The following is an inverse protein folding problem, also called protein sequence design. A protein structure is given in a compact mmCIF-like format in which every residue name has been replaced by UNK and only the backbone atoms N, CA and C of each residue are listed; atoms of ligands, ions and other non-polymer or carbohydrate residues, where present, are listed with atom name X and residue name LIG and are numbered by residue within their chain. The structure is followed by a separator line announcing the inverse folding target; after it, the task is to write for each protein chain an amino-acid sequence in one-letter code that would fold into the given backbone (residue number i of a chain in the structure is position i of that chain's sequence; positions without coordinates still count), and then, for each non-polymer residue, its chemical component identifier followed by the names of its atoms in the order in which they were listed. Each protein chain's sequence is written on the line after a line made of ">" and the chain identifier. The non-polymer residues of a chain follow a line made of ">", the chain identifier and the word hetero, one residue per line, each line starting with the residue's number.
data_IF_194493386494
#
_entry.id   IF_194493386494
#
_cell.length_a   1.000
_cell.length_b   1.000
_cell.length_c   1.000
_cell.angle_alpha   90.00
_cell.angle_beta   90.00
_cell.angle_gamma   90.00
#
_symmetry.space_group_name_H-M   'P 1'
#
loop_
_entity.id
_entity.type
_entity.pdbx_description
1 polymer ?
#
# COMPACT_ATOMS: atom_id res chain seq x y z
N UNK A 1 -6.96 -29.03 -19.04
CA UNK A 1 -5.37 -28.91 -18.25
C UNK A 1 -5.60 -28.97 -17.19
N UNK A 2 -4.60 -29.37 -16.75
CA UNK A 2 -4.39 -30.30 -15.58
C UNK A 2 -4.05 -29.07 -14.27
N UNK A 3 -4.69 -29.40 -13.08
CA UNK A 3 -4.55 -28.31 -12.21
C UNK A 3 -3.18 -28.47 -11.32
N UNK A 4 -2.77 -27.24 -11.33
CA UNK A 4 -2.06 -26.87 -10.41
C UNK A 4 -1.57 -27.90 -9.05
N UNK A 5 -0.57 -28.42 -9.38
CA UNK A 5 -0.04 -29.42 -7.88
C UNK A 5 0.03 -29.10 -6.86
N UNK A 6 -1.16 -29.61 -5.76
CA UNK A 6 -1.06 -28.52 -4.49
C UNK A 6 0.03 -28.35 -3.74
N UNK A 7 1.21 -29.09 -3.77
CA UNK A 7 2.49 -28.90 -3.38
C UNK A 7 2.95 -27.57 -3.44
N UNK A 8 2.73 -27.39 -4.81
CA UNK A 8 3.30 -25.86 -5.59
C UNK A 8 2.70 -25.06 -5.05
N UNK A 9 1.06 -25.10 -4.45
CA UNK A 9 0.82 -23.91 -4.44
C UNK A 9 0.83 -23.97 -3.06
N UNK A 10 1.10 -24.47 -2.38
CA UNK A 10 1.45 -24.54 -0.84
C UNK A 10 2.61 -24.09 -0.75
N UNK A 11 3.56 -24.10 -1.67
CA UNK A 11 5.08 -23.47 -1.84
C UNK A 11 4.84 -22.05 -2.19
N UNK A 12 3.74 -21.27 -2.83
CA UNK A 12 3.69 -20.11 -3.21
C UNK A 12 2.99 -19.21 -2.31
N UNK A 13 2.30 -19.91 -1.51
CA UNK A 13 1.40 -19.04 -0.19
C UNK A 13 2.67 -19.21 1.10
N UNK A 14 3.48 -20.10 0.83
CA UNK A 14 4.61 -19.75 1.90
C UNK A 14 5.74 -18.68 1.47
N UNK A 15 5.41 -18.77 0.41
CA UNK A 15 6.56 -17.30 -0.10
C UNK A 15 6.01 -16.15 -0.35
N UNK A 16 4.70 -16.01 0.05
CA UNK A 16 3.77 -14.39 -0.26
C UNK A 16 4.36 -13.59 0.28
N UNK A 17 5.12 -13.74 1.49
CA UNK A 17 5.89 -12.43 2.53
C UNK A 17 7.25 -12.50 2.11
N UNK A 18 7.88 -13.44 1.43
CA UNK A 18 9.11 -13.00 0.98
C UNK A 18 9.48 -11.66 1.02
N UNK A 19 9.96 -10.76 1.71
CA UNK A 19 10.70 -9.58 1.18
C UNK A 19 9.69 -8.65 1.57
N UNK A 20 8.74 -9.07 2.43
CA UNK A 20 7.49 -8.07 2.63
C UNK A 20 7.72 -6.80 3.62
N UNK A 21 8.70 -6.59 3.98
CA UNK A 21 9.62 -5.61 4.64
C UNK A 21 10.50 -4.88 4.06
N UNK A 22 10.93 -5.29 2.85
CA UNK A 22 11.66 -4.35 2.21
C UNK A 22 10.70 -3.94 0.91
N UNK A 23 9.66 -4.85 0.80
CA UNK A 23 8.62 -3.79 -0.17
C UNK A 23 7.92 -2.94 0.37
N UNK A 24 7.69 -3.09 1.31
CA UNK A 24 7.13 -1.83 2.50
C UNK A 24 7.79 -0.65 2.43
N UNK A 25 9.47 -1.08 2.74
CA UNK A 25 9.77 0.15 3.21
C UNK A 25 10.28 1.22 1.81
N UNK A 26 10.51 0.69 0.79
CA UNK A 26 10.61 0.66 -0.66
C UNK A 26 9.13 1.51 -1.07
N UNK A 27 8.16 1.62 -0.62
CA UNK A 27 6.81 1.88 -0.96
C UNK A 27 6.71 3.55 0.13
N UNK A 28 6.99 2.98 0.97
CA UNK A 28 7.51 4.22 2.18
C UNK A 28 8.56 5.54 1.62
N UNK A 29 9.41 4.79 0.88
CA UNK A 29 10.57 5.92 0.53
C UNK A 29 9.73 6.82 -0.64
N UNK A 30 9.21 6.09 -1.78
CA UNK A 30 8.24 6.62 -2.43
C UNK A 30 6.97 7.32 -1.96
N UNK A 31 6.55 7.37 -1.26
CA UNK A 31 5.56 8.27 -0.64
C UNK A 31 6.45 9.64 0.45
N UNK A 32 7.34 9.14 0.98
CA UNK A 32 8.28 10.41 1.49
C UNK A 32 9.01 11.21 0.42
N UNK A 33 9.15 10.59 -0.73
CA UNK A 33 9.84 11.43 -1.69
C UNK A 33 8.62 11.91 -2.06
N UNK A 34 7.45 12.04 -2.78
CA UNK A 34 6.68 12.53 -2.83
C UNK A 34 6.20 14.06 -1.85
N UNK A 35 5.60 13.52 -0.88
CA UNK A 35 5.39 14.21 0.21
C UNK A 35 6.31 15.64 0.54
N UNK A 36 7.53 15.07 0.69
CA UNK A 36 8.89 15.90 0.65
C UNK A 36 8.94 16.86 -0.67
N UNK A 37 9.23 16.30 -1.52
CA UNK A 37 9.52 16.96 -2.72
C UNK A 37 8.33 18.18 -2.86
N UNK A 38 7.37 17.92 -2.98
CA UNK A 38 5.89 19.05 -3.12
C UNK A 38 6.07 19.75 -1.89
N UNK A 39 6.58 19.51 -0.62
CA UNK A 39 6.34 20.43 0.46
C UNK A 39 7.87 21.05 0.78
N UNK A 40 8.70 20.45 0.67
CA UNK A 40 10.34 21.20 1.00
C UNK A 40 10.74 21.86 -0.28
N UNK A 41 10.80 21.53 -1.62
CA UNK A 41 11.75 21.66 -2.51
C UNK A 41 10.77 23.23 -2.89
N UNK A 42 11.83 24.35 -3.01
CA UNK A 42 11.90 25.29 -3.76
C UNK A 42 12.63 25.43 -5.02
N UNK A 43 11.76 25.51 -6.22
CA UNK A 43 12.16 25.60 -7.56
C UNK A 43 13.18 26.52 -7.66
N UNK A 44 13.64 27.97 -6.99
CA UNK A 44 14.49 28.79 -6.97
C UNK A 44 15.70 28.56 -6.24
N UNK A 45 15.74 27.17 -5.64
CA UNK A 45 16.95 26.77 -4.48
C UNK A 45 17.71 26.04 -4.84
N UNK A 46 18.54 25.61 -3.84
CA UNK A 46 20.03 25.02 -4.25
C UNK A 46 19.99 23.30 -4.04
N UNK A 47 18.24 23.06 -3.37
CA UNK A 47 18.34 21.52 -2.87
C UNK A 47 18.08 20.90 -4.39
N UNK A 48 18.55 19.62 -4.60
CA UNK A 48 17.90 19.03 -6.02
C UNK A 48 17.00 18.22 -5.75
N UNK A 49 16.13 17.24 -5.95
CA UNK A 49 15.69 16.22 -5.99
C UNK A 49 15.86 14.78 -5.36
N UNK A 50 17.41 14.37 -6.14
CA UNK A 50 18.41 13.69 -6.08
C UNK A 50 18.85 13.51 -4.35
N UNK A 51 19.02 14.80 -4.37
CA UNK A 51 19.78 15.09 -2.83
C UNK A 51 18.60 15.00 -1.78
N UNK A 52 17.54 15.07 -2.07
CA UNK A 52 16.27 15.11 -1.01
C UNK A 52 16.18 13.19 -1.03
N UNK A 53 16.46 12.98 -2.01
CA UNK A 53 16.03 11.18 -2.07
C UNK A 53 17.63 10.76 -1.20
N UNK A 54 18.34 11.23 -1.51
CA UNK A 54 19.38 10.72 -0.73
C UNK A 54 19.14 10.67 0.66
N UNK A 55 18.81 12.17 1.13
CA UNK A 55 18.38 12.11 2.65
C UNK A 55 17.27 11.40 3.14
N UNK A 56 16.62 10.75 2.67
CA UNK A 56 15.29 9.69 2.67
C UNK A 56 15.78 8.53 2.67
N UNK A 57 16.87 8.21 1.88
CA UNK A 57 17.15 6.41 1.65
C UNK A 57 18.07 6.44 2.70
N UNK A 58 18.83 7.84 3.04
CA UNK A 58 20.26 7.79 4.74
C UNK A 58 18.98 7.06 6.02
N UNK A 59 17.71 7.04 5.76
CA UNK A 59 16.84 7.29 7.23
C UNK A 59 16.07 5.60 7.22
N UNK A 60 15.68 4.92 5.92
CA UNK A 60 14.78 4.04 5.81
C UNK A 60 15.03 2.81 4.73
N UNK A 61 15.82 3.30 3.66
CA UNK A 61 16.56 2.42 2.56
C UNK A 61 17.20 0.84 3.23
N UNK A 62 16.72 0.26 2.99
CA UNK A 62 17.81 -1.57 3.53
C UNK A 62 18.77 -1.87 1.97
N UNK A 63 18.21 -0.84 0.73
CA UNK A 63 19.15 -1.46 -0.08
C UNK A 63 19.54 -0.36 -0.47
N UNK A 64 20.60 0.24 -0.87
CA UNK A 64 21.00 2.00 -1.36
C UNK A 64 21.37 1.92 -3.35
N UNK A 65 20.54 1.86 -3.71
CA UNK A 65 20.69 1.89 -5.39
C UNK A 65 21.96 2.92 -5.54
N UNK A 66 22.44 2.27 -7.06
CA UNK A 66 23.63 3.15 -7.74
C UNK A 66 23.51 4.82 -7.77
N UNK A 67 24.92 5.42 -7.75
CA UNK A 67 25.06 6.52 -7.66
C UNK A 67 24.12 7.08 -9.02
N UNK A 68 24.14 6.17 -10.28
CA UNK A 68 23.37 6.69 -11.15
C UNK A 68 21.90 6.51 -11.58
N UNK A 69 21.63 6.49 -10.54
CA UNK A 69 19.97 5.94 -10.37
C UNK A 69 19.39 7.15 -10.96
N UNK A 70 18.37 7.63 -11.37
CA UNK A 70 17.95 8.19 -11.44
C UNK A 70 16.01 8.38 -11.19
N UNK A 71 15.96 7.66 -10.19
CA UNK A 71 14.14 7.15 -10.20
C UNK A 71 13.20 8.15 -10.01
N UNK A 72 13.41 9.59 -9.39
CA UNK A 72 12.71 10.72 -9.46
C UNK A 72 12.24 11.01 -11.17
N UNK A 73 13.63 11.17 -12.02
CA UNK A 73 13.33 11.58 -13.50
C UNK A 73 11.91 10.62 -13.99
N UNK A 74 11.87 9.28 -13.40
CA UNK A 74 11.03 8.39 -14.01
C UNK A 74 9.68 8.25 -13.03
N UNK A 75 9.55 8.65 -12.18
CA UNK A 75 8.68 8.53 -11.44
C UNK A 75 7.14 9.51 -11.97
N UNK A 76 6.37 8.87 -12.66
CA UNK A 76 5.38 9.30 -13.34
C UNK A 76 4.23 9.22 -13.07
N UNK A 77 4.29 8.67 -12.16
CA UNK A 77 2.70 9.06 -10.97
C UNK A 77 2.34 10.02 -10.49
N UNK A 78 3.59 10.98 -10.08
CA UNK A 78 3.55 12.29 -9.26
C UNK A 78 4.13 13.53 -10.47
N UNK A 79 4.48 12.83 -11.57
CA UNK A 79 5.06 13.86 -12.57
C UNK A 79 4.09 13.98 -13.92
N UNK A 80 3.43 12.69 -14.27
CA UNK A 80 2.35 13.12 -15.32
C UNK A 80 1.37 12.02 -14.86
N UNK A 81 0.64 12.13 -13.83
CA UNK A 81 0.35 10.98 -13.06
C UNK A 81 -1.05 11.66 -12.36
N UNK A 82 -1.76 11.11 -11.61
CA UNK A 82 -3.00 12.01 -10.84
C UNK A 82 -2.28 11.83 -9.34
N UNK A 83 -1.12 11.32 -8.94
CA UNK A 83 -0.94 10.99 -7.29
C UNK A 83 0.20 11.83 -6.72
N UNK A 84 0.55 13.44 -6.80
CA UNK A 84 1.73 14.39 -6.71
C UNK A 84 0.51 14.76 -5.44
N UNK A 85 1.79 14.81 -4.25
CA UNK A 85 1.38 14.76 -3.31
C UNK A 85 0.43 13.93 -2.49
N UNK A 86 0.28 12.44 -3.25
CA UNK A 86 -0.59 11.57 -3.01
C UNK A 86 0.06 10.14 -3.18
N UNK A 87 0.90 9.64 -3.62
CA UNK A 87 1.99 8.69 -3.33
C UNK A 87 1.40 7.54 -2.20
N UNK A 88 1.45 8.36 -1.01
CA UNK A 88 1.08 7.76 0.65
C UNK A 88 -0.50 7.32 0.07
N UNK A 89 -1.21 7.83 -0.77
CA UNK A 89 -3.06 6.97 -1.00
C UNK A 89 -2.62 5.54 -1.23
N UNK A 90 -1.39 4.61 -1.74
CA UNK A 90 -1.52 3.39 -2.05
C UNK A 90 -1.40 2.55 -0.40
N UNK A 91 -0.53 2.96 0.64
CA UNK A 91 -0.30 2.27 1.86
C UNK A 91 -1.88 3.09 2.43
N UNK A 92 -2.11 3.93 2.65
CA UNK A 92 -3.56 4.50 2.86
C UNK A 92 -4.06 3.72 2.70
N UNK A 93 -4.60 3.49 1.74
CA UNK A 93 -5.61 2.32 0.55
C UNK A 93 -5.54 0.79 1.88
N UNK A 94 -4.00 0.71 1.07
CA UNK A 94 -3.91 -0.74 2.13
C UNK A 94 -4.32 -1.31 2.69
N UNK A 95 -4.56 -0.47 4.43
CA UNK A 95 -4.83 -0.45 5.21
C UNK A 95 -6.62 -0.81 5.55
N UNK A 96 -6.94 -0.09 4.45
CA UNK A 96 -8.45 -0.28 4.50
C UNK A 96 -9.02 -1.67 3.56
N UNK A 97 -7.66 -2.07 2.66
CA UNK A 97 -8.23 -3.18 2.21
C UNK A 97 -7.91 -4.74 2.72
N UNK A 98 -7.03 -4.23 3.22
CA UNK A 98 -6.34 -5.44 4.60
C UNK A 98 -7.20 -5.78 4.97
N UNK A 99 -8.01 -4.50 5.92
CA UNK A 99 -9.15 -4.88 7.45
C UNK A 99 -10.59 -5.24 6.47
N UNK A 100 -10.81 -4.48 5.44
CA UNK A 100 -12.16 -4.88 4.70
C UNK A 100 -11.65 -6.24 3.90
N UNK A 101 -10.73 -6.80 3.37
CA UNK A 101 -10.47 -8.58 3.46
C UNK A 101 -10.83 -9.25 4.60
N UNK A 102 -10.16 -8.60 6.18
CA UNK A 102 -10.43 -9.35 7.29
C UNK A 102 -11.89 -9.99 7.81
N UNK A 103 -12.78 -9.32 6.72
CA UNK A 103 -14.18 -9.48 7.17
C UNK A 103 -14.72 -10.90 6.29
N UNK A 104 -13.81 -10.77 5.16
CA UNK A 104 -14.38 -12.24 4.27
C UNK A 104 -13.37 -13.28 4.99
N UNK A 105 -12.54 -13.06 5.77
CA UNK A 105 -11.61 -14.26 6.29
C UNK A 105 -12.47 -14.48 7.79
N UNK A 106 -13.02 -13.33 8.57
CA UNK A 106 -14.26 -13.92 9.41
C UNK A 106 -15.65 -14.25 9.34
N UNK A 107 -15.89 -13.95 7.76
CA UNK A 107 -17.41 -14.43 8.08
C UNK A 107 -17.37 -16.04 7.12
N UNK A 108 -16.13 -16.06 5.83
CA UNK A 108 -15.90 -17.16 5.00
C UNK A 108 -15.63 -16.23 3.53
N UNK A 109 -14.41 -16.54 2.94
CA UNK A 109 -13.77 -15.61 2.34
C UNK A 109 -14.77 -16.07 0.79
N UNK A 110 -16.05 -16.77 0.56
CA UNK A 110 -17.07 -16.47 -0.44
C UNK A 110 -18.39 -16.36 -0.47
N UNK A 111 -18.30 -16.20 1.70
CA UNK A 111 -19.56 -15.30 1.70
C UNK A 111 -20.11 -15.14 1.02
N UNK A 112 -22.01 -14.87 0.80
CA UNK A 112 -22.52 -14.25 -0.36
C UNK A 112 -23.15 -12.99 0.67
N UNK A 113 -22.90 -12.98 1.62
CA UNK A 113 -23.81 -11.99 2.61
C UNK A 113 -22.52 -10.98 2.67
N UNK A 114 -21.23 -11.13 2.68
CA UNK A 114 -19.70 -10.07 3.05
C UNK A 114 -19.85 -9.59 1.83
N UNK A 115 -20.01 -10.08 0.26
CA UNK A 115 -20.04 -10.22 -1.16
C UNK A 115 -20.90 -8.84 -1.43
N UNK A 116 -22.32 -8.91 -0.82
CA UNK A 116 -23.25 -8.15 -0.89
C UNK A 116 -23.12 -6.39 -0.18
N UNK A 117 -22.81 -7.32 0.94
CA UNK A 117 -22.57 -5.69 1.82
C UNK A 117 -21.35 -4.72 1.11
N UNK A 118 -20.02 -5.41 0.53
CA UNK A 118 -19.25 -5.30 0.15
C UNK A 118 -19.79 -4.19 -1.11
N UNK A 119 -20.40 -4.87 -2.40
CA UNK A 119 -21.23 -4.28 -2.95
C UNK A 119 -21.81 -3.08 -2.50
N UNK A 120 -23.13 -2.77 -1.48
CA UNK A 120 -23.65 -1.78 -1.57
C UNK A 120 -23.05 -1.17 -0.58
N UNK A 121 -21.71 -1.44 0.00
CA UNK A 121 -21.76 -0.12 0.60
C UNK A 121 -20.38 0.46 0.11
N UNK A 122 -19.41 -0.26 -0.26
CA UNK A 122 -18.50 0.12 -1.23
C UNK A 122 -18.21 0.41 -2.18
N UNK A 123 -18.81 -0.33 -3.46
CA UNK A 123 -18.67 -0.15 -4.93
C UNK A 123 -19.87 0.85 -5.53
N UNK A 124 -20.82 0.16 -5.07
CA UNK A 124 -22.45 1.31 -5.42
C UNK A 124 -22.49 2.81 -4.98
N UNK A 125 -21.64 3.32 -3.79
CA UNK A 125 -21.47 4.54 -2.96
C UNK A 125 -20.88 5.34 -4.04
N UNK A 126 -19.41 4.63 -4.28
CA UNK A 126 -18.77 5.82 -5.19
C UNK A 126 -18.27 7.03 -4.64
N UNK A 127 -18.15 8.22 -4.75
CA UNK A 127 -18.11 9.42 -3.99
C UNK A 127 -19.15 9.77 -3.46
N UNK A 128 -20.35 9.54 -3.69
CA UNK A 128 -21.71 9.91 -3.14
C UNK A 128 -21.55 10.27 -1.50
N UNK A 129 -20.72 9.15 -0.66
CA UNK A 129 -20.73 9.13 1.11
C UNK A 129 -19.19 9.42 1.41
N UNK A 130 -18.65 9.63 1.77
CA UNK A 130 -17.10 10.00 2.58
C UNK A 130 -16.83 8.51 3.02
N UNK A 131 -15.33 8.36 1.97
CA UNK A 131 -15.09 7.09 1.99
C UNK A 131 -14.87 6.29 3.61
N UNK A 132 -14.42 6.75 4.58
CA UNK A 132 -14.57 6.25 5.74
C UNK A 132 -16.17 6.12 6.34
N UNK A 133 -17.18 6.75 5.57
CA UNK A 133 -18.32 6.33 6.38
C UNK A 133 -18.58 5.11 5.69
N UNK A 134 -18.14 4.73 4.16
CA UNK A 134 -18.39 4.03 3.52
C UNK A 134 -17.46 2.60 4.08
N UNK A 135 -16.41 2.49 4.58
CA UNK A 135 -16.08 1.61 5.43
C UNK A 135 -16.37 1.02 6.56
N UNK A 136 -16.62 2.07 7.38
CA UNK A 136 -17.71 1.41 9.08
C UNK A 136 -18.93 1.17 8.27
N UNK A 137 -19.92 1.38 7.67
CA UNK A 137 -20.97 0.81 7.25
C UNK A 137 -20.81 -0.40 6.25
N UNK A 138 -20.02 -0.62 6.05
CA UNK A 138 -19.36 -1.88 5.15
C UNK A 138 -18.51 -2.77 6.39
N UNK A 139 -17.64 -2.41 7.48
CA UNK A 139 -16.41 -2.98 8.54
C UNK A 139 -16.99 -3.20 9.55
N UNK A 140 -18.54 -2.19 9.96
CA UNK A 140 -19.05 -2.03 11.55
C UNK A 140 -17.94 -1.29 12.40
N UNK A 141 -17.07 -1.38 12.15
CA UNK A 141 -16.35 -0.37 13.10
C UNK A 141 -14.96 0.62 12.05
N UNK A 142 -14.29 1.42 12.78
CA UNK A 142 -13.15 1.71 11.78
C UNK A 142 -12.05 1.15 11.40
N UNK A 143 -11.31 1.56 10.69
CA UNK A 143 -10.37 0.87 10.01
C UNK A 143 -8.85 0.33 11.04
N UNK A 144 -8.61 -0.48 11.13
CA UNK A 144 -7.53 -1.10 11.74
C UNK A 144 -6.33 -1.66 11.10
N UNK A 145 -5.07 -1.14 11.25
CA UNK A 145 -3.87 -1.73 10.75
C UNK A 145 -3.50 -3.49 11.09
N UNK A 146 -3.77 -3.90 12.33
CA UNK A 146 -3.79 -5.06 12.42
C UNK A 146 -3.57 -6.20 11.17
N UNK A 147 -4.76 -5.96 10.28
CA UNK A 147 -4.81 -7.26 8.96
C UNK A 147 -3.47 -6.45 8.02
N UNK A 148 -3.96 -5.89 7.98
CA UNK A 148 -2.23 -5.38 6.97
C UNK A 148 -0.80 -5.72 7.75
N UNK A 149 -0.82 -5.87 8.61
CA UNK A 149 0.61 -6.57 9.13
C UNK A 149 0.61 -8.37 9.46
N UNK A 150 -0.87 -8.37 9.87
CA UNK A 150 -0.70 -10.09 9.73
C UNK A 150 -0.63 -10.16 8.22
N UNK A 151 -1.18 -9.81 7.00
CA UNK A 151 -1.37 -10.30 6.00
C UNK A 151 0.22 -10.40 5.15
N UNK A 152 1.09 -8.97 5.76
CA UNK A 152 2.54 -9.63 5.62
C UNK A 152 3.35 -9.71 6.03
N UNK A 153 2.70 -10.77 7.21
CA UNK A 153 3.79 -11.39 7.94
C UNK A 153 4.81 -10.41 9.25
N UNK A 154 4.28 -9.49 9.13
CA UNK A 154 4.99 -8.31 10.59
C UNK A 154 4.06 -8.15 11.72
N UNK A 155 3.65 -9.14 12.13
CA UNK A 155 3.45 -9.33 13.77
C UNK A 155 4.28 -10.42 14.02
N UNK A 156 3.92 -10.40 15.28
CA UNK A 156 4.98 -11.39 16.14
C UNK A 156 4.54 -12.36 16.36
N UNK A 157 5.01 -13.77 16.24
CA UNK A 157 4.27 -15.08 16.00
C UNK A 157 4.09 -15.17 17.65
N UNK A 158 2.57 -15.18 17.93
CA UNK A 158 2.67 -15.59 19.27
C UNK A 158 3.16 -16.67 19.94
#
# INVERSE_FOLDING_TARGET
>A
GEPLPRSLFDKMLAAKNFQGGLTTARQIEFSLFDMRAHFELDPAGDKTALQLLDEIRAQIAVIVPPDYNRFPNNFSHIFSGGYAAGYYSYKWAEVLSADAYSLFEEMGVLNPAAGERFRDEILGVGGSRPALESFVAFRGRPPQIDALLRHNGMLEAA
#
